data_IF_810587885052
#
_entry.id   IF_810587885052
#
_cell.length_a   1.000
_cell.length_b   1.000
_cell.length_c   1.000
_cell.angle_alpha   90.00
_cell.angle_beta   90.00
_cell.angle_gamma   90.00
#
_symmetry.space_group_name_H-M   'P 1'
#
loop_
_entity.id
_entity.type
_entity.pdbx_description
1 polymer ?
#
# COMPACT_ATOMS: atom_id res chain seq x y z
N UNK A 1 11.98 -1.22 0.97
CA UNK A 1 11.31 -1.93 2.16
C UNK A 1 12.34 -1.63 2.96
N UNK A 2 12.01 -0.69 4.19
CA UNK A 2 13.00 -0.46 5.20
C UNK A 2 13.34 -1.38 6.25
N UNK A 3 11.79 -1.74 6.38
CA UNK A 3 11.77 -2.30 7.41
C UNK A 3 11.70 -4.13 7.57
N UNK A 4 11.64 -4.65 6.35
CA UNK A 4 11.60 -6.04 5.96
C UNK A 4 12.82 -7.23 6.33
N UNK A 5 12.57 -8.13 7.04
CA UNK A 5 13.66 -8.80 7.44
C UNK A 5 14.25 -8.43 8.81
N UNK A 6 14.10 -6.73 9.07
CA UNK A 6 14.94 -6.23 10.51
C UNK A 6 15.07 -7.01 11.44
N UNK A 7 14.35 -7.52 11.84
CA UNK A 7 13.70 -8.53 13.43
C UNK A 7 15.08 -9.55 13.21
N UNK A 8 14.71 -10.59 12.15
CA UNK A 8 15.71 -11.43 11.69
C UNK A 8 17.19 -11.48 11.69
N UNK A 9 17.24 -9.29 11.39
CA UNK A 9 18.78 -9.06 10.95
C UNK A 9 19.13 -8.64 12.94
N UNK A 10 18.19 -8.09 13.35
CA UNK A 10 18.84 -7.94 14.73
C UNK A 10 18.95 -8.75 15.53
N UNK A 11 18.11 -10.00 15.26
CA UNK A 11 18.24 -11.31 16.31
C UNK A 11 19.92 -12.20 15.52
N UNK A 12 20.29 -12.05 14.26
CA UNK A 12 21.62 -12.14 14.07
C UNK A 12 22.55 -11.52 14.83
N UNK A 13 22.31 -10.04 14.69
CA UNK A 13 22.98 -9.40 15.87
C UNK A 13 23.58 -10.00 17.48
N UNK A 14 22.99 -10.83 17.68
CA UNK A 14 22.47 -11.45 19.31
C UNK A 14 21.75 -10.14 20.17
N UNK A 15 21.03 -9.17 19.59
CA UNK A 15 19.95 -8.49 20.61
C UNK A 15 18.87 -9.56 20.85
N UNK A 16 18.55 -9.60 21.94
CA UNK A 16 17.73 -9.64 23.04
C UNK A 16 16.14 -9.17 22.31
N UNK A 17 15.16 -10.05 22.67
CA UNK A 17 13.75 -9.36 22.35
C UNK A 17 13.27 -8.42 22.83
N UNK A 18 13.73 -8.07 24.04
CA UNK A 18 13.59 -6.92 24.96
C UNK A 18 14.27 -5.51 24.30
N UNK A 19 15.29 -6.03 23.59
CA UNK A 19 16.23 -4.80 22.84
C UNK A 19 15.85 -4.58 21.34
N UNK A 20 15.39 -5.36 21.06
CA UNK A 20 14.91 -5.58 19.88
C UNK A 20 13.32 -4.79 19.58
N UNK A 21 12.33 -5.11 20.72
CA UNK A 21 11.12 -3.76 21.16
C UNK A 21 11.56 -2.61 21.40
N UNK A 22 12.46 -2.48 21.86
CA UNK A 22 13.33 -0.95 22.19
C UNK A 22 13.80 -0.52 20.85
N UNK A 23 14.38 -1.06 19.96
CA UNK A 23 14.85 -1.04 18.97
C UNK A 23 13.92 -0.19 17.84
N UNK A 24 12.75 -1.59 17.70
CA UNK A 24 11.50 -1.15 17.12
C UNK A 24 10.96 0.13 17.35
N UNK A 25 10.07 0.70 18.84
CA UNK A 25 9.95 1.94 19.50
C UNK A 25 11.37 2.77 18.78
N UNK A 26 12.36 2.73 18.86
CA UNK A 26 13.08 4.18 18.17
C UNK A 26 12.94 4.14 16.77
N UNK A 27 12.91 3.18 15.70
CA UNK A 27 12.47 3.11 14.93
C UNK A 27 11.17 3.49 14.32
N UNK A 28 9.89 4.28 15.28
CA UNK A 28 8.75 4.48 14.74
C UNK A 28 8.31 3.65 14.33
N UNK A 29 8.59 1.84 14.59
CA UNK A 29 7.95 0.72 13.75
C UNK A 29 6.45 0.13 14.79
N UNK A 30 7.26 0.48 16.24
CA UNK A 30 6.24 -0.51 16.98
C UNK A 30 5.75 1.09 17.91
N UNK A 31 4.72 1.06 18.80
CA UNK A 31 3.99 2.46 19.06
C UNK A 31 3.77 1.88 20.94
N UNK A 32 3.25 0.73 20.40
CA UNK A 32 3.03 0.82 22.18
C UNK A 32 3.00 -0.90 22.33
N UNK A 33 3.27 -1.46 23.50
CA UNK A 33 2.99 -3.01 23.96
C UNK A 33 2.45 -2.95 25.01
N UNK A 34 0.73 -3.29 25.07
CA UNK A 34 -0.04 -3.31 26.47
C UNK A 34 -0.61 -4.81 26.55
N UNK A 35 0.20 -5.02 27.71
CA UNK A 35 -0.25 -6.49 28.81
C UNK A 35 -2.00 -6.38 28.84
N UNK A 36 -2.54 -7.44 27.91
CA UNK A 36 -4.05 -7.47 28.43
C UNK A 36 -3.89 -8.33 29.72
N UNK A 37 -4.09 -7.90 30.59
CA UNK A 37 -4.71 -8.00 32.50
C UNK A 37 -5.22 -8.99 31.69
N UNK A 38 -5.75 -10.27 32.17
CA UNK A 38 -6.61 -11.10 32.37
C UNK A 38 -7.30 -10.85 33.23
N UNK A 39 -8.35 -9.84 33.67
CA UNK A 39 -9.29 -9.73 34.84
C UNK A 39 -10.56 -10.44 34.51
N UNK A 40 -10.27 -11.98 34.76
CA UNK A 40 -11.36 -12.92 34.80
C UNK A 40 -10.73 -13.63 36.06
N UNK A 41 -11.20 -13.53 36.99
CA UNK A 41 -11.33 -14.16 38.49
C UNK A 41 -12.06 -15.06 37.75
N UNK A 42 -11.86 -16.70 37.65
CA UNK A 42 -12.81 -17.81 37.67
C UNK A 42 -12.28 -18.50 38.57
N UNK A 43 -13.00 -19.31 39.32
CA UNK A 43 -12.97 -20.01 41.10
C UNK A 43 -12.34 -21.23 40.58
N UNK A 44 -11.58 -21.71 41.41
CA UNK A 44 -11.16 -22.77 41.44
C UNK A 44 -11.33 -23.56 41.12
N UNK A 45 -11.66 -24.29 40.38
CA UNK A 45 -11.90 -25.80 40.18
C UNK A 45 -10.80 -27.23 39.44
N UNK A 46 -10.83 -27.58 40.07
CA UNK A 46 -9.45 -28.66 39.87
C UNK A 46 -10.05 -29.50 38.78
N UNK A 47 -9.53 -29.96 37.63
CA UNK A 47 -9.47 -31.04 37.13
C UNK A 47 -7.76 -31.47 36.36
N UNK A 48 -8.11 -32.30 35.79
CA UNK A 48 -6.61 -33.24 35.96
C UNK A 48 -5.84 -32.84 34.40
N UNK A 49 -4.73 -32.19 33.70
CA UNK A 49 -4.31 -32.32 32.76
C UNK A 49 -4.05 -33.56 32.25
N UNK A 50 -4.54 -33.46 31.18
CA UNK A 50 -4.46 -34.74 30.29
C UNK A 50 -3.46 -34.15 29.11
N UNK A 51 -1.95 -34.68 28.71
CA UNK A 51 -1.36 -34.02 27.93
C UNK A 51 -1.51 -34.06 26.37
N UNK A 52 -1.12 -33.05 25.69
CA UNK A 52 -2.00 -32.53 24.39
C UNK A 52 -1.49 -33.90 23.75
N UNK A 53 -0.63 -34.68 23.54
CA UNK A 53 -0.08 -35.86 23.18
C UNK A 53 -0.77 -36.93 22.83
N UNK A 54 -1.95 -36.80 23.77
CA UNK A 54 -3.19 -37.96 24.41
C UNK A 54 -4.58 -37.67 23.20
N UNK A 55 -4.48 -36.43 22.93
CA UNK A 55 -5.60 -36.02 22.29
C UNK A 55 -5.28 -36.11 20.74
N UNK A 56 -3.78 -35.42 20.32
CA UNK A 56 -3.41 -36.13 18.96
C UNK A 56 -3.37 -37.57 18.52
N UNK A 57 -3.15 -38.50 19.56
CA UNK A 57 -3.11 -39.46 19.14
C UNK A 57 -4.65 -40.55 18.90
N UNK A 58 -5.69 -40.42 19.32
CA UNK A 58 -7.07 -40.36 19.34
C UNK A 58 -8.00 -40.36 18.28
N UNK A 59 -7.23 -39.20 17.72
CA UNK A 59 -7.44 -38.57 16.16
C UNK A 59 -6.73 -39.08 15.27
N UNK A 60 -5.68 -39.37 15.22
CA UNK A 60 -5.13 -40.51 14.15
C UNK A 60 -5.37 -41.96 14.27
N UNK A 61 -6.63 -42.56 14.74
CA UNK A 61 -6.21 -43.89 15.41
C UNK A 61 -8.07 -44.37 14.53
N UNK A 62 -8.87 -43.22 13.87
CA UNK A 62 -9.89 -43.75 13.46
C UNK A 62 -10.55 -43.88 12.38
N UNK A 63 -9.70 -44.37 11.63
CA UNK A 63 -9.48 -44.76 10.20
C UNK A 63 -9.72 -46.12 9.94
N UNK A 64 -10.86 -46.67 10.73
CA UNK A 64 -11.31 -48.01 9.83
C UNK A 64 -13.08 -48.43 10.45
N UNK A 65 -13.45 -48.72 9.36
CA UNK A 65 -14.84 -48.93 9.74
C UNK A 65 -15.97 -47.78 10.07
N UNK A 66 -16.37 -47.53 8.71
CA UNK A 66 -17.52 -47.87 8.32
C UNK A 66 -18.17 -47.19 6.98
N UNK A 67 -18.99 -46.85 5.95
CA UNK A 67 -19.43 -46.56 4.51
C UNK A 67 -19.95 -45.30 4.77
N UNK A 68 -19.34 -44.95 3.32
CA UNK A 68 -20.20 -43.75 2.69
C UNK A 68 -21.66 -43.71 2.74
N UNK A 69 -22.10 -41.93 3.51
CA UNK A 69 -23.22 -41.88 3.10
C UNK A 69 -23.37 -40.12 2.96
N UNK A 70 -23.95 -39.90 2.07
CA UNK A 70 -24.27 -38.62 1.19
C UNK A 70 -24.92 -37.58 2.22
N UNK A 71 -24.28 -36.36 1.94
CA UNK A 71 -24.68 -35.16 1.82
C UNK A 71 -24.17 -33.81 3.11
N UNK A 72 -23.80 -33.10 2.05
CA UNK A 72 -23.72 -31.61 2.70
C UNK A 72 -22.11 -31.53 3.53
N UNK A 73 -21.37 -31.40 2.78
CA UNK A 73 -19.70 -30.59 2.74
C UNK A 73 -20.26 -28.94 3.81
N UNK A 74 -20.39 -29.31 5.27
CA UNK A 74 -20.07 -27.79 6.26
C UNK A 74 -18.69 -27.53 5.76
N UNK A 75 -18.70 -26.53 5.25
CA UNK A 75 -17.30 -25.68 5.87
C UNK A 75 -16.70 -25.51 6.58
N UNK A 76 -15.66 -26.82 7.31
CA UNK A 76 -15.12 -26.55 8.43
C UNK A 76 -14.59 -25.08 8.81
N UNK A 77 -15.02 -24.19 8.85
CA UNK A 77 -14.40 -23.17 9.79
C UNK A 77 -13.38 -23.68 10.74
N UNK A 78 -12.56 -24.05 10.82
CA UNK A 78 -10.66 -24.35 11.67
C UNK A 78 -11.04 -22.87 11.89
N UNK A 79 -11.55 -22.23 12.93
CA UNK A 79 -11.41 -21.69 14.15
C UNK A 79 -10.34 -22.35 14.39
N UNK A 80 -8.99 -21.71 14.40
CA UNK A 80 -7.59 -22.13 15.06
C UNK A 80 -7.87 -20.92 16.47
N UNK A 81 -8.59 -21.82 17.23
CA UNK A 81 -8.72 -21.46 18.63
C UNK A 81 -7.15 -21.35 19.32
N UNK A 82 -6.15 -21.21 18.62
CA UNK A 82 -5.31 -20.58 18.99
C UNK A 82 -4.87 -20.41 20.70
N UNK A 83 -4.26 -21.68 21.04
CA UNK A 83 -4.50 -21.69 22.93
C UNK A 83 -4.07 -20.46 23.48
N UNK A 84 -5.17 -20.07 24.38
CA UNK A 84 -5.02 -18.06 25.02
C UNK A 84 -4.17 -18.43 26.07
N UNK A 85 -2.97 -18.61 26.25
CA UNK A 85 -2.03 -18.46 27.16
C UNK A 85 -0.53 -18.03 26.24
N UNK A 86 -0.32 -17.76 25.05
CA UNK A 86 1.10 -17.26 24.55
C UNK A 86 0.42 -16.12 23.69
N UNK A 87 0.53 -14.79 23.29
CA UNK A 87 1.00 -13.61 23.98
C UNK A 87 0.19 -12.96 24.79
N UNK A 88 0.34 -12.12 26.38
CA UNK A 88 -0.52 -11.70 26.30
C UNK A 88 -0.15 -10.03 26.29
N UNK A 89 0.53 -10.04 24.95
CA UNK A 89 1.22 -8.89 24.51
C UNK A 89 0.06 -7.86 23.24
N UNK A 90 -0.65 -7.01 23.34
CA UNK A 90 -1.27 -6.74 22.53
C UNK A 90 0.15 -5.30 21.65
N UNK A 91 0.42 -5.72 20.49
CA UNK A 91 1.22 -4.80 20.19
C UNK A 91 0.74 -3.84 19.06
N UNK A 92 1.18 -2.67 19.21
CA UNK A 92 0.48 -1.77 17.95
C UNK A 92 1.18 -0.90 17.37
N UNK A 93 1.07 -0.88 16.05
CA UNK A 93 2.03 -0.20 15.09
C UNK A 93 1.72 1.19 14.18
N UNK A 94 2.91 1.39 13.88
CA UNK A 94 2.78 3.34 13.53
C UNK A 94 1.73 3.03 12.08
N UNK A 95 1.47 3.85 11.68
CA UNK A 95 0.60 4.28 10.49
C UNK A 95 1.63 3.94 9.35
N UNK A 96 2.77 4.70 9.23
CA UNK A 96 3.87 4.71 8.40
C UNK A 96 4.43 3.30 8.03
N UNK A 97 4.50 2.72 9.13
CA UNK A 97 4.61 1.00 9.12
C UNK A 97 3.26 0.12 8.46
N UNK A 98 2.26 0.16 8.97
CA UNK A 98 1.23 -0.22 8.55
C UNK A 98 1.05 -0.04 6.73
N UNK A 99 1.14 1.11 6.23
CA UNK A 99 1.58 1.47 4.91
C UNK A 99 2.51 0.94 4.23
N UNK A 100 3.81 0.74 4.96
CA UNK A 100 4.98 0.49 3.95
C UNK A 100 4.35 -1.09 4.04
N UNK A 101 3.76 -2.17 4.77
CA UNK A 101 3.38 -3.06 4.77
C UNK A 101 2.14 -3.77 3.83
N UNK A 102 0.85 -2.78 3.74
CA UNK A 102 0.31 -2.55 2.43
C UNK A 102 0.84 -2.74 1.15
N UNK A 103 1.53 -1.64 0.73
CA UNK A 103 2.68 -1.53 -0.48
C UNK A 103 3.53 -2.99 -0.58
N UNK A 104 4.09 -2.94 0.56
CA UNK A 104 5.01 -4.48 0.16
C UNK A 104 3.93 -5.67 -0.07
N UNK A 105 2.91 -5.88 0.59
CA UNK A 105 2.03 -6.82 0.03
C UNK A 105 1.53 -6.60 -1.55
N UNK A 106 1.21 -5.34 -1.95
CA UNK A 106 0.71 -5.12 -2.78
C UNK A 106 1.64 -5.42 -4.32
N UNK A 107 3.23 -5.22 -3.36
CA UNK A 107 4.02 -5.56 -4.88
C UNK A 107 4.24 -6.73 -4.86
N UNK A 108 4.49 -7.47 -3.57
CA UNK A 108 4.81 -8.98 -3.66
C UNK A 108 3.68 -9.33 -4.50
N UNK A 109 3.11 -9.46 -4.79
CA UNK A 109 1.69 -9.88 -5.35
C UNK A 109 1.25 -9.23 -6.91
N UNK A 110 2.20 -8.21 -7.42
CA UNK A 110 2.15 -7.24 -8.39
C UNK A 110 1.55 -8.33 -9.63
N UNK A 111 1.92 -9.73 -9.70
CA UNK A 111 1.44 -10.48 -11.07
C UNK A 111 0.09 -10.85 -10.47
N UNK A 112 -0.49 -11.15 -9.60
CA UNK A 112 -1.57 -11.26 -9.77
C UNK A 112 -2.72 -10.50 -9.46
N UNK A 113 -2.44 -9.43 -9.33
CA UNK A 113 -2.90 -8.30 -9.07
C UNK A 113 -3.11 -7.62 -10.53
N UNK A 114 -2.00 -7.53 -11.21
CA UNK A 114 -1.83 -7.18 -12.77
C UNK A 114 -2.93 -8.42 -13.64
N UNK A 115 -2.96 -9.80 -13.48
CA UNK A 115 -3.38 -10.58 -14.03
C UNK A 115 -5.33 -10.16 -14.11
N UNK A 116 -5.65 -10.26 -12.45
CA UNK A 116 -7.33 -9.66 -12.14
C UNK A 116 -7.36 -8.52 -12.63
N UNK A 117 -6.75 -7.74 -13.06
CA UNK A 117 -6.85 -6.03 -13.47
C UNK A 117 -7.08 -6.67 -14.69
N UNK A 118 -5.98 -7.16 -15.62
CA UNK A 118 -6.22 -7.60 -17.49
C UNK A 118 -8.01 -8.47 -17.63
N UNK A 119 -7.98 -9.03 -16.90
CA UNK A 119 -9.39 -9.76 -16.63
C UNK A 119 -10.61 -8.69 -16.32
N UNK A 120 -10.16 -8.45 -15.59
CA UNK A 120 -11.50 -7.27 -15.57
C UNK A 120 -11.80 -6.11 -16.92
N UNK A 121 -10.55 -5.72 -17.17
CA UNK A 121 -10.37 -4.67 -18.12
C UNK A 121 -10.73 -5.60 -19.55
N UNK A 122 -10.90 -6.69 -19.74
CA UNK A 122 -11.06 -7.49 -21.07
C UNK A 122 -12.25 -7.91 -20.92
N UNK A 123 -13.34 -8.21 -20.08
CA UNK A 123 -14.56 -8.38 -19.65
C UNK A 123 -15.22 -6.93 -19.99
N UNK A 124 -14.79 -5.83 -19.39
CA UNK A 124 -15.51 -4.56 -19.87
C UNK A 124 -15.13 -4.23 -21.56
N UNK A 125 -14.35 -4.30 -22.36
CA UNK A 125 -13.82 -4.08 -23.41
C UNK A 125 -14.59 -4.41 -24.25
N UNK A 126 -14.51 -5.96 -23.77
CA UNK A 126 -15.60 -6.96 -24.95
C UNK A 126 -17.54 -6.55 -24.77
N UNK A 127 -17.78 -6.20 -23.47
CA UNK A 127 -18.64 -5.49 -23.50
C UNK A 127 -19.53 -3.97 -24.31
N UNK A 128 -18.23 -2.92 -24.32
CA UNK A 128 -18.11 -2.10 -25.31
C UNK A 128 -17.87 -2.10 -26.65
N UNK A 129 -16.95 -3.29 -27.15
CA UNK A 129 -16.76 -3.28 -28.60
C UNK A 129 -18.34 -4.18 -29.06
N UNK A 130 -19.02 -4.68 -28.55
CA UNK A 130 -20.41 -4.95 -29.08
C UNK A 130 -21.53 -4.20 -29.33
N UNK A 131 -21.28 -2.70 -28.71
CA UNK A 131 -22.20 -1.51 -28.80
C UNK A 131 -20.96 -0.56 -30.16
N UNK A 132 -22.23 0.13 -31.09
CA UNK A 132 -21.29 1.57 -31.78
C UNK A 132 -22.45 2.74 -30.95
N UNK A 133 -23.43 2.14 -30.26
CA UNK A 133 -24.20 3.54 -30.08
C UNK A 133 -23.45 4.43 -28.76
N UNK A 134 -22.87 5.30 -28.89
CA UNK A 134 -22.41 6.42 -27.83
C UNK A 134 -23.40 6.17 -26.60
N UNK A 135 -24.32 6.90 -26.25
CA UNK A 135 -25.09 6.61 -25.26
C UNK A 135 -25.21 5.06 -24.65
N UNK A 136 -25.38 3.98 -24.99
CA UNK A 136 -25.06 2.74 -24.90
C UNK A 136 -23.91 2.30 -24.05
N UNK A 137 -22.83 2.92 -25.07
CA UNK A 137 -21.42 2.83 -24.13
C UNK A 137 -21.16 3.32 -22.51
N UNK A 138 -21.48 4.87 -22.52
CA UNK A 138 -21.69 5.72 -21.52
C UNK A 138 -22.45 4.73 -20.56
N UNK A 139 -23.67 4.36 -20.64
CA UNK A 139 -24.75 3.88 -19.89
C UNK A 139 -23.36 2.18 -19.03
N UNK A 140 -22.84 1.63 -20.13
CA UNK A 140 -22.04 0.74 -19.63
C UNK A 140 -20.89 1.32 -19.05
N UNK A 141 -20.27 1.92 -19.56
CA UNK A 141 -18.84 2.80 -18.30
C UNK A 141 -19.51 3.16 -16.72
N UNK A 142 -20.24 3.49 -17.17
CA UNK A 142 -21.28 4.19 -15.54
C UNK A 142 -21.76 3.40 -14.70
N UNK A 143 -22.23 1.89 -15.36
CA UNK A 143 -22.76 1.06 -14.45
C UNK A 143 -21.71 0.07 -14.55
N UNK A 144 -20.25 -0.31 -14.86
CA UNK A 144 -19.20 -0.92 -14.59
C UNK A 144 -18.70 -0.19 -13.48
N UNK A 145 -18.22 1.12 -13.26
CA UNK A 145 -17.48 1.95 -12.44
C UNK A 145 -18.32 2.10 -11.18
N UNK A 146 -19.71 1.93 -11.12
CA UNK A 146 -20.40 1.96 -10.11
C UNK A 146 -20.60 0.72 -9.40
N UNK A 147 -20.71 -0.28 -10.32
CA UNK A 147 -20.55 -1.80 -9.88
C UNK A 147 -18.93 -2.20 -9.46
N UNK A 148 -17.50 -2.03 -9.82
CA UNK A 148 -16.34 -2.25 -9.20
C UNK A 148 -16.73 -1.41 -8.17
N UNK A 149 -16.70 -0.06 -7.73
CA UNK A 149 -17.21 0.75 -6.95
C UNK A 149 -17.53 0.40 -5.84
N UNK A 150 -18.53 -0.29 -5.93
CA UNK A 150 -19.94 -0.96 -4.82
C UNK A 150 -19.27 -2.27 -4.34
N UNK A 151 -18.07 -2.82 -5.13
CA UNK A 151 -17.49 -4.63 -4.69
C UNK A 151 -16.22 -3.89 -3.71
N UNK A 152 -15.77 -2.63 -3.76
CA UNK A 152 -14.91 -2.59 -2.80
C UNK A 152 -15.28 -1.40 -1.90
N UNK A 153 -16.17 -0.80 -1.69
CA UNK A 153 -16.54 0.41 -0.55
C UNK A 153 -17.55 -0.95 0.11
N UNK A 154 -18.43 -1.09 -0.78
CA UNK A 154 -19.82 -2.14 0.16
C UNK A 154 -20.96 -1.73 -0.16
N UNK A 155 -22.27 -2.34 -0.41
CA UNK A 155 -23.78 -1.71 -0.58
C UNK A 155 -24.23 -1.00 0.21
N UNK A 156 -23.34 -1.08 1.66
CA UNK A 156 -23.94 -0.34 2.91
C UNK A 156 -22.88 0.04 3.21
N UNK A 157 -22.15 1.27 3.27
CA UNK A 157 -21.20 1.50 4.07
C UNK A 157 -21.46 2.21 5.61
N UNK A 158 -20.82 0.89 6.36
CA UNK A 158 -20.65 1.34 7.64
C UNK A 158 -19.22 2.15 7.92
N UNK A 159 -18.82 3.33 7.04
CA UNK A 159 -18.05 3.69 7.08
C UNK A 159 -17.95 5.14 8.25
N UNK A 160 -19.91 5.05 8.64
CA UNK A 160 -19.98 5.87 9.84
C UNK A 160 -21.71 5.14 10.12
N UNK A 161 -22.45 5.90 11.31
CA UNK A 161 -23.70 4.92 11.04
C UNK A 161 -24.97 5.59 10.35
N UNK A 162 -24.28 5.86 8.74
CA UNK A 162 -24.92 6.33 8.35
C UNK A 162 -25.57 5.71 7.03
N UNK A 163 -26.98 4.99 7.43
CA UNK A 163 -27.59 4.40 6.32
C UNK A 163 -27.42 4.87 5.01
N UNK A 164 -26.14 4.74 4.00
CA UNK A 164 -26.94 5.20 2.59
C UNK A 164 -27.43 4.20 1.97
N UNK A 165 -28.76 4.67 1.34
CA UNK A 165 -29.59 3.88 0.67
C UNK A 165 -29.37 3.58 -0.66
N UNK A 166 -28.46 4.63 -1.81
CA UNK A 166 -28.18 4.20 -2.77
C UNK A 166 -26.51 4.97 -3.38
N UNK A 167 -25.74 3.95 -4.08
CA UNK A 167 -24.38 5.01 -4.64
C UNK A 167 -24.52 6.65 -5.30
N UNK A 168 -25.72 6.87 -5.89
CA UNK A 168 -25.80 7.83 -6.25
C UNK A 168 -25.63 8.93 -5.56
N UNK A 169 -26.49 8.73 -4.29
CA UNK A 169 -26.94 9.61 -2.89
C UNK A 169 -25.61 9.84 -3.02
N UNK A 170 -24.46 8.99 -2.30
CA UNK A 170 -23.40 8.90 -1.74
C UNK A 170 -22.82 9.97 -2.56
N UNK A 171 -22.67 9.88 -3.72
CA UNK A 171 -21.12 10.80 -5.39
C UNK A 171 -22.28 12.12 -5.03
N UNK A 172 -23.52 12.48 -4.59
CA UNK A 172 -23.68 13.56 -5.07
C UNK A 172 -23.14 14.69 -3.19
N UNK A 173 -22.98 13.61 -2.43
CA UNK A 173 -22.40 14.46 -0.61
C UNK A 173 -20.38 14.17 -1.15
N UNK A 174 -19.78 13.05 -1.79
CA UNK A 174 -18.29 13.52 -2.35
C UNK A 174 -18.09 12.58 -3.30
N UNK A 175 -17.05 12.93 -4.17
CA UNK A 175 -16.58 12.31 -4.99
C UNK A 175 -16.06 10.65 -4.70
N UNK A 176 -16.49 9.62 -5.83
CA UNK A 176 -16.32 8.05 -5.03
C UNK A 176 -14.56 7.67 -5.01
N UNK A 177 -13.39 8.73 -5.23
CA UNK A 177 -12.10 8.07 -4.69
C UNK A 177 -11.88 8.85 -3.58
N UNK A 178 -13.01 9.72 -3.01
CA UNK A 178 -12.94 10.17 -1.79
C UNK A 178 -12.93 8.75 -0.32
N UNK A 179 -14.31 8.08 -1.01
CA UNK A 179 -14.53 6.52 -0.57
C UNK A 179 -13.54 6.23 -0.41
N UNK A 180 -12.95 5.87 -2.28
CA UNK A 180 -11.63 5.04 -1.86
C UNK A 180 -10.81 4.78 -1.10
N UNK A 181 -10.15 6.26 -1.15
CA UNK A 181 -9.26 6.17 -0.27
C UNK A 181 -9.30 6.20 1.47
N UNK A 182 -10.89 5.90 1.95
CA UNK A 182 -11.29 5.76 3.36
C UNK A 182 -11.35 4.41 3.23
N UNK A 183 -11.57 3.67 2.56
CA UNK A 183 -11.23 2.14 2.26
C UNK A 183 -9.95 1.78 2.31
N UNK A 184 -9.08 1.88 1.23
CA UNK A 184 -7.75 1.86 1.78
C UNK A 184 -7.30 1.91 3.10
N UNK A 185 -7.58 3.60 4.13
CA UNK A 185 -7.00 3.61 5.19
C UNK A 185 -7.75 2.55 6.38
N UNK A 186 -9.10 2.18 6.43
CA UNK A 186 -9.35 1.15 6.94
C UNK A 186 -8.64 0.03 6.61
N UNK A 187 -8.36 -0.47 5.27
CA UNK A 187 -7.42 -2.09 5.14
C UNK A 187 -5.80 -1.50 5.37
N UNK A 188 -5.36 -0.70 5.39
CA UNK A 188 -4.01 -0.25 5.91
C UNK A 188 -4.37 -0.50 7.71
N UNK A 189 -5.23 0.13 8.49
CA UNK A 189 -5.55 0.15 9.61
C UNK A 189 -5.65 -1.17 10.07
N UNK A 190 -6.67 -2.38 9.50
CA UNK A 190 -7.14 -3.86 9.94
C UNK A 190 -5.81 -4.59 9.85
N UNK A 191 -4.19 -4.14 8.80
CA UNK A 191 -3.23 -5.17 9.05
C UNK A 191 -2.71 -5.40 10.35
N UNK A 192 -3.31 -4.44 11.36
CA UNK A 192 -2.79 -4.89 13.16
C UNK A 192 -3.50 -5.96 13.79
N UNK A 193 -4.81 -6.46 12.83
CA UNK A 193 -5.42 -7.38 13.47
C UNK A 193 -4.55 -9.02 13.20
N UNK A 194 -3.84 -8.83 12.19
CA UNK A 194 -2.62 -10.09 11.88
C UNK A 194 -1.37 -9.85 12.11
N UNK A 195 -1.43 -9.85 13.26
CA UNK A 195 0.25 -10.43 14.06
C UNK A 195 1.71 -11.13 13.06
N UNK A 196 1.08 -13.07 12.31
CA UNK A 196 1.34 -13.52 12.03
C UNK A 196 1.87 -12.64 10.45
N UNK A 197 1.29 -12.25 10.10
CA UNK A 197 1.35 -11.36 8.92
C UNK A 197 2.78 -10.17 8.74
N UNK A 198 2.85 -9.63 9.96
CA UNK A 198 3.61 -8.26 10.94
C UNK A 198 5.19 -9.13 10.58
N UNK A 199 4.26 -10.28 11.60
CA UNK A 199 5.83 -11.04 12.27
C UNK A 199 6.62 -11.91 10.71
N UNK A 200 5.86 -12.14 10.32
CA UNK A 200 6.24 -12.84 8.95
C UNK A 200 7.11 -11.79 8.21
N UNK A 201 7.01 -10.53 8.19
CA UNK A 201 7.52 -9.25 7.40
C UNK A 201 8.76 -8.89 8.05
N UNK A 202 8.98 -8.86 9.42
CA UNK A 202 9.84 -8.50 10.24
C UNK A 202 10.99 -9.17 9.91
N UNK A 203 10.38 -10.47 9.89
CA UNK A 203 11.41 -11.79 10.16
C UNK A 203 12.15 -11.86 8.83
N UNK A 204 10.99 -10.92 7.57
CA UNK A 204 11.84 -11.51 6.39
C UNK A 204 11.10 -12.87 5.44
N UNK A 205 10.38 -13.36 5.76
CA UNK A 205 10.09 -15.07 5.80
C UNK A 205 8.74 -14.61 4.46
N UNK A 206 9.19 -13.83 3.19
CA UNK A 206 8.35 -14.00 1.85
C UNK A 206 7.69 -15.02 1.85
N UNK A 207 8.55 -16.37 1.68
CA UNK A 207 8.18 -17.46 1.21
C UNK A 207 6.73 -18.06 2.46
N UNK A 208 6.68 -17.69 3.61
CA UNK A 208 5.54 -17.77 4.41
C UNK A 208 4.30 -17.03 4.21
N UNK A 209 4.99 -15.69 3.21
CA UNK A 209 3.71 -15.15 3.41
C UNK A 209 3.22 -15.16 2.02
N UNK A 210 4.00 -15.73 0.81
CA UNK A 210 3.61 -16.25 -0.81
C UNK A 210 2.78 -17.10 -0.80
N UNK A 211 3.52 -18.57 0.15
CA UNK A 211 2.59 -19.73 -0.12
C UNK A 211 1.75 -19.82 0.89
N UNK A 212 1.73 -19.87 2.47
CA UNK A 212 0.94 -19.95 3.28
C UNK A 212 -0.15 -19.16 3.54
N UNK A 213 0.42 -17.73 3.35
CA UNK A 213 -0.86 -16.88 4.51
C UNK A 213 -1.73 -16.25 2.69
N UNK A 214 -0.83 -16.50 1.89
CA UNK A 214 -1.50 -15.59 1.00
C UNK A 214 -3.39 -16.44 0.50
N UNK A 215 -3.40 -17.34 0.74
CA UNK A 215 -4.44 -18.50 0.72
C UNK A 215 -5.68 -18.32 2.17
N UNK A 216 -5.05 -18.06 2.85
CA UNK A 216 -5.25 -17.83 4.32
C UNK A 216 -5.47 -16.71 5.28
N UNK A 217 -4.73 -15.75 5.10
CA UNK A 217 -4.80 -14.77 5.27
C UNK A 217 -5.40 -13.38 4.44
N UNK A 218 -7.00 -13.27 5.53
CA UNK A 218 -8.02 -12.38 4.59
C UNK A 218 -7.53 -10.93 4.10
N UNK A 219 -6.55 -10.38 4.94
CA UNK A 219 -5.66 -8.74 4.60
C UNK A 219 -5.45 -9.24 3.87
N UNK A 220 -4.00 -9.87 3.39
CA UNK A 220 -3.47 -10.04 1.97
C UNK A 220 -4.98 -10.07 0.68
N UNK A 221 -5.44 -10.96 0.56
CA UNK A 221 -7.25 -11.13 -0.48
C UNK A 221 -7.20 -9.60 -0.14
N UNK A 222 -7.73 -9.24 0.57
CA UNK A 222 -8.72 -7.70 0.81
C UNK A 222 -7.62 -6.72 0.37
N UNK A 223 -6.45 -6.75 0.44
CA UNK A 223 -5.56 -5.92 -0.25
C UNK A 223 -5.36 -6.07 -2.09
N UNK A 224 -5.05 -7.36 -2.37
CA UNK A 224 -5.17 -7.84 -3.68
C UNK A 224 -6.00 -7.45 -4.00
N UNK A 225 -7.58 -7.74 -4.11
CA UNK A 225 -9.08 -7.10 -4.44
C UNK A 225 -9.36 -5.82 -4.20
N UNK A 226 -8.83 -5.07 -3.38
CA UNK A 226 -8.77 -3.24 -3.50
C UNK A 226 -7.75 -2.86 -4.54
N UNK A 227 -6.66 -3.21 -4.95
CA UNK A 227 -5.83 -3.44 -5.86
C UNK A 227 -6.25 -3.46 -7.03
N UNK A 228 -7.00 -4.43 -7.54
CA UNK A 228 -6.87 -4.47 -8.92
C UNK A 228 -8.33 -3.77 -9.56
N UNK A 229 -8.67 -3.90 -8.37
CA UNK A 229 -10.57 -2.95 -8.80
C UNK A 229 -9.90 -1.33 -8.61
N UNK A 230 -9.53 -1.07 -7.72
CA UNK A 230 -9.24 0.59 -7.37
C UNK A 230 -8.07 0.82 -9.23
N UNK A 231 -6.74 0.08 -9.72
CA UNK A 231 -6.37 0.27 -10.65
C UNK A 231 -7.49 0.33 -11.78
N UNK A 232 -8.61 -0.64 -11.78
CA UNK A 232 -9.49 -0.47 -12.78
C UNK A 232 -10.56 0.91 -12.94
N UNK A 233 -10.91 1.39 -11.78
CA UNK A 233 -11.72 2.31 -11.94
C UNK A 233 -10.62 3.68 -11.75
N UNK A 234 -9.46 3.71 -12.07
CA UNK A 234 -8.58 4.79 -12.12
C UNK A 234 -8.29 4.68 -13.64
N UNK A 235 -8.20 4.01 -14.38
CA UNK A 235 -8.15 3.70 -15.74
C UNK A 235 -9.44 3.92 -16.06
N UNK A 236 -10.52 3.59 -15.81
CA UNK A 236 -11.91 3.94 -16.48
C UNK A 236 -12.17 5.96 -15.98
N UNK A 237 -11.66 5.91 -14.81
CA UNK A 237 -11.85 7.49 -15.11
C UNK A 237 -11.39 8.79 -15.50
N UNK A 238 -9.46 8.29 -16.13
CA UNK A 238 -8.52 8.95 -16.71
C UNK A 238 -9.01 8.50 -18.24
N UNK A 239 -9.88 7.83 -18.38
CA UNK A 239 -9.97 7.72 -20.15
C UNK A 239 -11.66 7.88 -20.75
N UNK A 240 -12.27 8.31 -19.40
CA UNK A 240 -13.95 8.44 -20.10
C UNK A 240 -14.42 10.00 -18.78
N UNK A 241 -13.50 10.79 -17.80
CA UNK A 241 -13.78 11.92 -16.75
C UNK A 241 -15.04 11.63 -16.27
N UNK A 242 -14.97 10.46 -15.54
CA UNK A 242 -16.08 10.01 -14.79
C UNK A 242 -16.09 11.21 -13.92
N UNK A 243 -15.60 11.43 -12.96
CA UNK A 243 -15.81 12.10 -11.90
C UNK A 243 -14.25 13.42 -11.79
N UNK A 244 -14.31 14.61 -11.66
CA UNK A 244 -13.18 15.63 -11.53
C UNK A 244 -12.27 15.20 -10.07
N UNK A 245 -11.98 13.89 -10.29
CA UNK A 245 -10.89 13.42 -9.06
C UNK A 245 -9.65 13.62 -9.25
N UNK A 246 -8.42 14.37 -8.60
CA UNK A 246 -7.28 14.33 -9.26
C UNK A 246 -7.14 13.29 -7.99
N UNK A 247 -6.95 12.22 -8.32
CA UNK A 247 -6.11 10.91 -7.94
C UNK A 247 -5.53 10.56 -9.07
N UNK A 248 -3.71 10.66 -8.37
CA UNK A 248 -2.92 10.09 -9.07
C UNK A 248 -2.93 8.94 -8.01
N UNK A 249 -3.03 8.06 -8.79
CA UNK A 249 -2.41 6.41 -8.55
C UNK A 249 -0.49 7.23 -7.95
N UNK A 250 -0.66 7.02 -6.46
CA UNK A 250 1.04 7.20 -6.28
C UNK A 250 1.63 5.86 -7.39
N UNK A 251 2.05 6.76 -8.42
CA UNK A 251 2.51 5.20 -9.67
C UNK A 251 3.43 4.49 -8.99
N UNK A 252 3.55 2.89 -9.08
CA UNK A 252 4.12 2.33 -9.16
C UNK A 252 5.76 2.26 -9.49
N UNK A 253 5.36 3.55 -10.53
CA UNK A 253 7.03 4.18 -10.81
C UNK A 253 7.69 4.89 -9.49
N UNK A 254 6.77 5.98 -8.85
CA UNK A 254 7.24 7.31 -7.91
C UNK A 254 7.72 5.85 -6.68
N UNK A 255 6.95 5.04 -6.06
CA UNK A 255 7.69 3.83 -5.03
C UNK A 255 8.73 3.42 -5.77
N UNK A 256 8.71 2.97 -6.78
CA UNK A 256 9.91 2.35 -7.45
C UNK A 256 11.21 2.91 -7.72
N UNK A 257 10.93 4.59 -8.07
CA UNK A 257 12.04 5.32 -8.34
C UNK A 257 12.59 5.85 -6.36
N UNK A 258 11.71 6.03 -5.92
CA UNK A 258 11.73 5.91 -4.71
C UNK A 258 12.85 4.74 -3.79
N UNK A 259 12.39 3.77 -4.20
CA UNK A 259 13.09 2.63 -3.25
C UNK A 259 14.66 2.83 -4.03
N UNK A 260 14.40 2.96 -5.59
CA UNK A 260 15.90 2.73 -6.38
C UNK A 260 16.79 4.27 -5.90
N UNK A 261 16.44 5.07 -5.21
CA UNK A 261 17.00 6.26 -5.09
C UNK A 261 16.83 6.78 -3.67
N UNK A 262 16.53 5.79 -2.47
CA UNK A 262 16.25 6.22 -1.16
C UNK A 262 16.90 7.11 -0.73
N UNK A 263 18.10 7.12 -1.04
CA UNK A 263 19.37 8.04 -0.60
C UNK A 263 19.21 9.22 -1.13
N UNK A 264 18.55 9.57 -2.42
CA UNK A 264 18.42 10.71 -3.09
C UNK A 264 17.96 11.81 -2.43
N UNK A 265 16.46 11.32 -2.63
CA UNK A 265 14.91 11.95 -2.19
C UNK A 265 14.94 11.61 -0.33
N UNK A 266 14.41 12.80 0.09
CA UNK A 266 14.28 12.98 1.87
C UNK A 266 12.79 11.73 2.02
N UNK A 267 12.03 12.32 0.92
CA UNK A 267 10.07 11.44 1.01
C UNK A 267 10.24 11.34 -0.62
N UNK A 268 8.94 10.34 -0.22
CA UNK A 268 8.67 9.82 -1.28
C UNK A 268 7.18 11.22 -2.21
N UNK A 269 6.98 12.24 -1.74
CA UNK A 269 6.66 13.07 -2.35
C UNK A 269 7.59 14.28 -2.88
N UNK A 270 8.60 13.97 -2.35
CA UNK A 270 10.05 15.07 -3.30
C UNK A 270 10.09 14.24 -4.01
N UNK A 271 9.65 12.69 -4.35
CA UNK A 271 10.12 12.54 -5.89
C UNK A 271 8.61 12.56 -6.60
N UNK A 272 7.35 12.64 -6.12
CA UNK A 272 6.83 12.69 -6.85
C UNK A 272 7.04 14.45 -7.44
N UNK A 273 6.67 15.48 -6.48
CA UNK A 273 7.42 16.33 -7.45
C UNK A 273 8.39 16.33 -8.13
N UNK A 274 9.35 16.23 -8.12
CA UNK A 274 11.11 16.10 -8.69
C UNK A 274 10.31 15.94 -10.37
N UNK A 275 9.58 14.30 -10.31
CA UNK A 275 9.72 13.53 -11.19
C UNK A 275 8.54 14.13 -12.05
N UNK A 276 7.56 15.23 -11.73
CA UNK A 276 6.18 15.30 -12.41
C UNK A 276 7.07 16.76 -12.78
N UNK A 277 7.58 17.21 -12.13
CA UNK A 277 8.43 18.93 -12.28
C UNK A 277 9.44 18.69 -13.90
N UNK A 278 10.08 17.30 -13.97
CA UNK A 278 11.14 17.10 -14.72
C UNK A 278 10.40 16.83 -15.89
N UNK A 279 9.32 15.66 -15.93
CA UNK A 279 8.40 15.44 -17.23
C UNK A 279 7.85 16.89 -17.91
N UNK A 280 7.10 17.73 -17.25
CA UNK A 280 6.49 19.01 -17.45
C UNK A 280 7.67 19.68 -17.96
N UNK A 281 9.04 19.57 -18.43
CA UNK A 281 9.49 20.58 -18.69
C UNK A 281 9.65 20.31 -20.51
N UNK A 282 9.08 21.08 -20.31
CA UNK A 282 9.18 21.44 -22.69
C UNK A 282 10.04 22.04 -23.48
N UNK A 283 11.00 22.78 -22.63
CA UNK A 283 11.97 23.34 -22.98
C UNK A 283 13.59 23.73 -22.27
N UNK A 284 14.79 23.80 -22.47
CA UNK A 284 15.90 24.34 -21.55
C UNK A 284 15.83 23.34 -20.51
N UNK A 285 15.82 21.24 -21.06
CA UNK A 285 15.52 20.56 -19.80
C UNK A 285 16.58 20.60 -18.69
N UNK A 286 17.64 20.03 -19.49
CA UNK A 286 19.05 20.56 -18.55
C UNK A 286 19.39 21.44 -17.84
N UNK A 287 18.60 22.76 -18.12
CA UNK A 287 19.35 23.94 -17.29
C UNK A 287 17.87 24.12 -16.30
N UNK A 288 16.69 23.87 -16.51
CA UNK A 288 15.87 23.19 -15.68
C UNK A 288 15.83 22.56 -14.74
N UNK A 289 16.41 21.06 -15.28
CA UNK A 289 16.74 20.07 -13.90
C UNK A 289 17.97 21.05 -13.08
N UNK A 290 18.92 20.91 -13.59
CA UNK A 290 20.05 21.69 -12.83
C UNK A 290 19.64 22.75 -11.56
N UNK A 291 18.24 23.99 -11.96
CA UNK A 291 17.86 24.96 -11.24
C UNK A 291 17.15 24.00 -10.11
N UNK A 292 16.14 23.33 -10.87
CA UNK A 292 15.41 22.40 -9.86
C UNK A 292 16.44 21.50 -8.92
N UNK A 293 17.70 21.08 -9.26
CA UNK A 293 18.51 20.41 -8.26
C UNK A 293 18.35 21.18 -6.78
N UNK A 294 19.09 22.86 -7.27
CA UNK A 294 19.30 23.55 -5.93
C UNK A 294 18.10 23.96 -5.26
N UNK A 295 17.22 23.91 -5.37
CA UNK A 295 16.15 24.37 -5.29
C UNK A 295 15.57 23.14 -4.00
N UNK A 296 15.85 22.29 -4.18
CA UNK A 296 15.63 20.77 -3.86
C UNK A 296 16.34 20.40 -2.75
N UNK A 297 17.47 20.47 -3.10
CA UNK A 297 19.02 20.84 -2.45
C UNK A 297 18.76 21.78 -1.27
N UNK A 298 18.52 22.34 -1.39
CA UNK A 298 18.27 23.69 0.01
C UNK A 298 17.31 24.09 0.50
N UNK A 299 16.03 22.99 -0.11
CA UNK A 299 14.97 22.69 0.40
C UNK A 299 15.09 21.63 1.34
N UNK A 300 16.23 20.90 2.00
CA UNK A 300 16.49 19.89 2.38
C UNK A 300 15.66 18.43 1.65
N UNK A 301 15.00 18.38 0.48
CA UNK A 301 14.24 17.41 -0.10
C UNK A 301 15.18 16.51 -0.67
N UNK A 302 16.33 16.45 -1.36
CA UNK A 302 17.44 15.66 -1.77
C UNK A 302 18.95 16.07 -0.84
N UNK A 303 19.35 15.23 -0.75
CA UNK A 303 20.64 15.05 0.19
C UNK A 303 21.79 14.34 -0.37
N UNK A 304 22.06 14.01 -1.38
CA UNK A 304 23.03 13.76 -2.59
C UNK A 304 23.28 14.85 -3.28
N UNK A 305 24.56 14.73 -3.42
CA UNK A 305 25.40 15.93 -4.25
C UNK A 305 24.65 15.35 -5.77
N UNK A 306 24.81 16.29 -6.54
CA UNK A 306 24.37 17.07 -8.43
C UNK A 306 24.69 15.82 -9.23
N UNK A 307 26.03 14.52 -9.31
CA UNK A 307 26.36 13.62 -9.61
C UNK A 307 25.60 12.58 -9.68
N UNK A 308 25.20 12.31 -8.38
CA UNK A 308 23.72 11.18 -8.20
C UNK A 308 22.76 11.73 -8.73
N UNK A 309 22.26 12.91 -8.60
CA UNK A 309 20.89 13.82 -9.23
C UNK A 309 21.04 13.61 -10.67
N UNK A 310 21.90 13.93 -11.12
CA UNK A 310 22.30 13.78 -12.88
C UNK A 310 22.46 12.46 -13.29
N UNK A 311 22.44 11.20 -12.27
CA UNK A 311 22.61 9.98 -12.53
C UNK A 311 20.99 9.66 -12.87
N UNK A 312 20.18 10.21 -11.59
CA UNK A 312 19.16 9.74 -11.89
C UNK A 312 18.14 10.26 -12.58
N UNK A 313 18.26 11.74 -13.58
CA UNK A 313 17.63 12.16 -14.36
C UNK A 313 17.88 11.21 -16.18
N UNK A 314 19.62 11.09 -15.71
CA UNK A 314 19.52 10.25 -17.27
C UNK A 314 18.99 8.91 -17.33
N UNK A 315 18.65 7.84 -15.70
CA UNK A 315 18.27 6.62 -16.01
C UNK A 315 16.71 6.41 -15.79
N UNK A 316 16.31 7.80 -15.45
CA UNK A 316 14.71 7.59 -15.24
C UNK A 316 14.00 8.49 -16.32
N UNK A 317 14.62 9.56 -16.92
CA UNK A 317 14.00 10.90 -17.71
C UNK A 317 14.88 10.86 -19.01
N UNK A 318 15.92 9.87 -18.99
CA UNK A 318 16.71 10.01 -20.38
C UNK A 318 17.26 11.35 -20.13
N UNK A 319 17.64 12.44 -19.56
CA UNK A 319 18.23 13.80 -19.68
C UNK A 319 19.61 13.22 -20.09
N UNK A 320 20.03 13.82 -20.93
CA UNK A 320 21.71 13.89 -20.84
C UNK A 320 22.08 15.38 -20.48
N UNK A 321 23.59 15.54 -19.97
CA UNK A 321 24.16 16.28 -20.05
C UNK A 321 25.34 16.87 -20.35
N UNK A 322 24.72 17.72 -21.69
CA UNK A 322 26.03 18.10 -22.34
C UNK A 322 27.00 19.08 -21.72
N UNK A 323 28.45 18.57 -22.23
CA UNK A 323 28.97 20.44 -21.66
C UNK A 323 28.84 21.59 -22.70
N UNK A 324 28.11 22.18 -21.44
CA UNK A 324 27.76 23.62 -21.36
C UNK A 324 28.78 24.68 -22.34
N UNK A 325 28.42 25.26 -23.36
CA UNK A 325 29.29 26.09 -23.80
C UNK A 325 28.24 27.65 -23.78
N UNK A 326 29.05 28.49 -22.75
CA UNK A 326 28.52 30.05 -22.45
C UNK A 326 27.52 30.04 -23.09
N UNK A 327 25.99 30.22 -23.24
CA UNK A 327 25.18 30.63 -23.85
C UNK A 327 24.30 31.97 -23.40
N UNK A 328 24.88 32.92 -24.22
CA UNK A 328 24.28 34.32 -24.57
C UNK A 328 22.89 34.69 -25.43
N UNK A 329 22.35 33.47 -25.67
CA UNK A 329 21.33 33.48 -26.33
C UNK A 329 20.06 34.64 -25.83
N UNK A 330 19.14 35.26 -26.40
CA UNK A 330 17.94 35.85 -26.14
C UNK A 330 16.98 34.82 -25.89
N UNK A 331 16.28 35.54 -24.68
CA UNK A 331 15.41 33.98 -24.56
C UNK A 331 15.26 32.84 -23.32
N UNK A 332 16.30 32.93 -22.83
CA UNK A 332 17.21 32.11 -22.18
C UNK A 332 16.51 32.61 -20.59
N UNK A 333 15.94 31.86 -19.51
CA UNK A 333 15.50 32.49 -18.41
C UNK A 333 16.41 32.38 -17.79
N UNK A 334 17.10 33.52 -16.71
CA UNK A 334 18.19 33.22 -15.80
C UNK A 334 18.33 32.18 -15.20
N UNK A 335 19.08 31.26 -14.64
CA UNK A 335 19.32 30.44 -13.50
C UNK A 335 18.84 30.71 -11.92
N UNK A 336 18.92 31.90 -11.94
CA UNK A 336 18.45 32.43 -10.44
C UNK A 336 17.22 32.92 -10.56
N UNK A 337 16.38 33.22 -11.73
CA UNK A 337 15.45 33.65 -11.56
C UNK A 337 14.16 31.84 -11.76
N UNK A 338 14.96 30.70 -12.43
CA UNK A 338 14.33 29.46 -12.27
C UNK A 338 14.10 29.18 -11.04
N UNK A 339 15.43 29.22 -10.45
CA UNK A 339 15.79 28.93 -9.00
C UNK A 339 14.66 29.38 -8.40
N UNK A 340 14.76 30.93 -7.95
CA UNK A 340 13.90 31.30 -6.94
C UNK A 340 11.92 31.02 -7.49
N UNK A 341 11.94 30.47 -8.59
CA UNK A 341 10.51 30.18 -9.30
C UNK A 341 10.63 28.65 -7.85
N UNK A 342 10.83 27.80 -8.38
CA UNK A 342 10.95 26.60 -7.71
C UNK A 342 11.59 26.71 -6.13
N UNK A 343 11.74 27.60 -5.86
CA UNK A 343 11.83 27.55 -4.10
C UNK A 343 10.47 28.00 -3.83
N UNK A 344 9.42 29.42 -4.97
CA UNK A 344 8.50 29.57 -4.40
C UNK A 344 7.57 28.51 -4.83
N UNK A 345 7.80 27.66 -5.28
CA UNK A 345 6.66 26.27 -5.73
C UNK A 345 6.77 25.62 -4.67
N UNK A 346 7.78 25.27 -4.08
CA UNK A 346 8.34 24.12 -2.80
C UNK A 346 7.73 24.44 -1.96
N UNK A 347 7.80 26.03 -1.43
CA UNK A 347 7.43 26.83 -0.30
C UNK A 347 5.67 26.27 -0.22
N UNK A 348 5.15 26.58 -0.99
CA UNK A 348 3.80 26.09 -0.79
C UNK A 348 3.25 24.77 -0.99
N UNK A 349 4.12 23.79 -1.66
CA UNK A 349 4.19 22.32 -1.62
C UNK A 349 4.93 21.95 -0.17
N UNK A 350 5.68 21.72 0.52
CA UNK A 350 6.43 21.74 1.69
C UNK A 350 6.40 22.87 2.44
N UNK A 351 5.73 22.97 3.25
CA UNK A 351 5.03 24.36 4.26
C UNK A 351 6.47 24.44 5.09
N UNK A 352 7.03 25.25 5.55
CA UNK A 352 8.24 24.58 6.65
C UNK A 352 7.80 24.35 7.89
N UNK A 353 6.75 24.21 8.23
CA UNK A 353 6.06 23.88 9.76
C UNK A 353 6.51 22.66 10.25
N UNK A 354 6.99 21.73 9.11
CA UNK A 354 7.65 20.47 9.35
C UNK A 354 8.84 19.26 8.96
N UNK A 355 9.85 20.93 8.92
CA UNK A 355 11.07 20.77 8.90
C UNK A 355 11.98 20.55 9.82
#
# INVERSE_FOLDING_TARGET
>A
MRNFGLVKKLNNEGLSAKQIQEYLMSQNILVAVLERTSAIKLPSSSQKKSSFFSVLRNVFTKTKDEPLNNGKFKPLELKFNIDLNESKLHKSYSTEFRTELFYYISSLNKNLINSQFQLLSRSFNNKIEVHSNQSKIDEIIKKSFIGVYREIVGQYSSLENEKLETADEIHERKPYFFYLNKKQKVIIDRIEEYPILIDSYLDGDENLIRKELLSTCKIIQDIIDFNYRYKFLVALNKKYNIENANEVIIDEIYHKVYNEYSSLFASIDAVIYAYDKINGFTEYIPSNASALYYALFESNLISKNKTEYQRYLLKIHNVKFGKIRKDSSPGLTPFKKRFNDFNKEISVHFPSDNR
#
